data_IF_160720472616
#
_entry.id   IF_160720472616
#
_cell.length_a   1.000
_cell.length_b   1.000
_cell.length_c   1.000
_cell.angle_alpha   90.00
_cell.angle_beta   90.00
_cell.angle_gamma   90.00
#
_symmetry.space_group_name_H-M   'P 1'
#
loop_
_entity.id
_entity.type
_entity.pdbx_description
1 polymer ?
#
# COMPACT_ATOMS: atom_id res chain seq x y z
N UNK A 1 24.91 7.44 10.41
CA UNK A 1 24.07 5.95 10.07
C UNK A 1 23.04 6.40 9.10
N UNK A 2 23.39 5.62 7.63
CA UNK A 2 21.72 5.61 6.72
C UNK A 2 21.42 4.71 6.62
N UNK A 3 19.99 4.19 6.97
CA UNK A 3 19.10 3.33 6.70
C UNK A 3 18.49 3.40 5.62
N UNK A 4 18.61 2.33 4.60
CA UNK A 4 17.41 1.77 3.43
C UNK A 4 16.68 0.79 3.74
N UNK A 5 15.03 0.86 3.40
CA UNK A 5 14.32 -0.01 3.63
C UNK A 5 14.17 -0.02 1.83
N UNK A 6 14.06 -1.21 1.53
CA UNK A 6 13.61 -1.59 0.14
C UNK A 6 12.37 -2.54 -0.05
N UNK A 7 11.37 -2.02 -0.49
CA UNK A 7 10.32 -3.43 -0.63
C UNK A 7 9.57 -3.32 -1.87
N UNK A 8 9.71 -4.27 -2.26
CA UNK A 8 9.72 -4.99 -3.66
C UNK A 8 7.60 -5.83 -3.14
N UNK A 9 6.92 -4.74 -3.47
CA UNK A 9 5.57 -4.98 -2.81
C UNK A 9 5.24 -6.53 -3.39
N UNK A 10 4.69 -7.82 -3.01
CA UNK A 10 4.05 -8.83 -3.16
C UNK A 10 5.09 -9.61 -4.37
N UNK A 11 6.61 -9.79 -3.75
CA UNK A 11 7.27 -10.15 -4.38
C UNK A 11 7.63 -11.89 -4.08
N UNK A 12 7.22 -12.05 -2.76
CA UNK A 12 6.98 -13.60 -2.18
C UNK A 12 5.91 -14.40 -2.97
N UNK A 13 6.13 -15.78 -3.42
CA UNK A 13 5.39 -16.50 -4.29
C UNK A 13 5.15 -17.95 -3.59
N UNK A 14 4.68 -18.73 -4.38
CA UNK A 14 4.41 -20.18 -4.34
C UNK A 14 5.58 -20.83 -5.14
N UNK A 15 5.98 -22.26 -4.69
CA UNK A 15 6.64 -23.00 -6.05
C UNK A 15 5.97 -23.39 -7.35
N UNK A 16 6.27 -22.74 -8.61
CA UNK A 16 5.17 -22.75 -9.49
C UNK A 16 6.00 -24.01 -10.50
N UNK A 17 5.45 -24.98 -10.70
CA UNK A 17 5.33 -26.58 -11.58
C UNK A 17 6.04 -25.79 -12.80
N UNK A 18 5.88 -25.44 -13.76
CA UNK A 18 5.99 -24.93 -15.01
C UNK A 18 7.55 -23.56 -14.71
N UNK A 19 7.68 -23.77 -13.97
CA UNK A 19 9.27 -23.78 -12.94
C UNK A 19 10.13 -24.16 -13.06
N UNK A 20 9.99 -25.69 -12.77
CA UNK A 20 10.32 -26.60 -11.70
C UNK A 20 10.24 -26.79 -10.56
N UNK A 21 9.25 -26.40 -9.79
CA UNK A 21 8.90 -26.00 -8.55
C UNK A 21 10.02 -24.95 -7.43
N UNK A 22 10.37 -23.60 -8.51
CA UNK A 22 10.82 -22.55 -8.02
C UNK A 22 9.55 -21.80 -7.97
N UNK A 23 10.19 -20.64 -6.92
CA UNK A 23 8.78 -19.55 -7.03
C UNK A 23 9.27 -18.40 -8.31
N UNK A 24 9.01 -17.56 -8.46
CA UNK A 24 9.00 -16.51 -9.28
C UNK A 24 10.82 -15.71 -8.83
N UNK A 25 10.83 -15.51 -7.73
CA UNK A 25 12.19 -14.80 -7.28
C UNK A 25 13.29 -15.88 -7.67
N UNK A 26 12.93 -17.12 -7.37
CA UNK A 26 14.15 -18.27 -7.56
C UNK A 26 14.46 -18.25 -9.16
N UNK A 27 13.54 -18.06 -9.87
CA UNK A 27 13.46 -18.31 -11.24
C UNK A 27 13.83 -16.70 -12.04
N UNK A 28 14.27 -15.76 -11.00
CA UNK A 28 14.46 -14.51 -11.99
C UNK A 28 15.96 -13.92 -11.38
N UNK A 29 16.52 -13.44 -12.12
CA UNK A 29 18.36 -13.33 -12.27
C UNK A 29 18.44 -11.78 -11.00
N UNK A 30 18.51 -11.96 -9.73
CA UNK A 30 18.87 -11.00 -8.81
C UNK A 30 20.06 -11.27 -8.25
N UNK A 31 21.40 -10.71 -9.39
CA UNK A 31 22.75 -10.60 -8.34
C UNK A 31 22.99 -9.78 -7.37
N UNK A 32 22.20 -8.43 -7.34
CA UNK A 32 22.13 -7.35 -6.89
C UNK A 32 21.76 -7.86 -4.97
N UNK A 33 20.51 -8.49 -5.29
CA UNK A 33 19.62 -9.06 -3.60
C UNK A 33 20.84 -10.61 -3.25
N UNK A 34 21.02 -11.14 -4.50
CA UNK A 34 22.34 -12.21 -3.75
C UNK A 34 23.43 -11.35 -3.29
N UNK A 35 23.83 -10.77 -3.90
CA UNK A 35 24.89 -9.87 -2.98
C UNK A 35 24.76 -9.62 -1.77
N UNK A 36 23.52 -8.51 -1.24
CA UNK A 36 22.62 -8.82 0.07
C UNK A 36 23.45 -10.11 0.85
N UNK A 37 22.31 -11.15 0.48
CA UNK A 37 21.85 -12.17 1.12
C UNK A 37 23.53 -13.40 1.27
N UNK A 38 24.12 -12.99 0.23
CA UNK A 38 25.73 -13.63 0.46
C UNK A 38 26.31 -12.75 1.54
N UNK A 39 26.50 -11.40 1.52
CA UNK A 39 27.24 -10.74 2.83
C UNK A 39 26.66 -9.68 3.88
N UNK A 40 25.46 -10.14 3.69
CA UNK A 40 24.15 -9.73 4.87
C UNK A 40 23.54 -11.10 5.73
N UNK A 41 22.67 -10.85 6.51
CA UNK A 41 21.86 -11.71 6.75
C UNK A 41 20.31 -11.86 6.35
N UNK A 42 19.75 -12.65 6.01
CA UNK A 42 18.52 -13.27 5.82
C UNK A 42 17.92 -13.83 6.90
N UNK A 43 16.89 -13.29 7.10
CA UNK A 43 15.56 -13.49 8.27
C UNK A 43 13.95 -14.15 7.28
N UNK A 44 13.43 -14.40 8.35
CA UNK A 44 11.83 -14.74 8.10
C UNK A 44 11.32 -13.69 8.73
N UNK A 45 9.91 -13.24 8.40
CA UNK A 45 9.25 -12.14 9.39
C UNK A 45 7.73 -12.48 8.91
N UNK A 46 6.70 -12.42 9.84
CA UNK A 46 5.26 -11.91 9.81
C UNK A 46 4.89 -10.68 9.83
N UNK A 47 4.86 -10.04 8.48
CA UNK A 47 4.31 -8.97 8.73
C UNK A 47 2.63 -8.56 9.06
N UNK A 48 1.96 -9.74 8.36
CA UNK A 48 0.42 -9.30 8.71
C UNK A 48 0.32 -9.77 9.94
N UNK A 49 -0.11 -9.37 10.98
CA UNK A 49 -0.40 -9.85 12.05
C UNK A 49 -1.74 -10.83 12.44
N UNK A 50 -1.15 -11.87 13.35
CA UNK A 50 -3.27 -12.92 13.09
C UNK A 50 -4.01 -11.90 13.24
N UNK A 51 -5.06 -12.59 12.12
CA UNK A 51 -6.47 -12.27 12.29
C UNK A 51 -7.13 -10.88 11.79
N UNK A 52 -5.87 -10.03 11.15
CA UNK A 52 -5.90 -8.91 10.04
C UNK A 52 -5.97 -9.59 8.74
N UNK A 53 -6.36 -9.17 7.78
CA UNK A 53 -6.74 -9.22 6.36
C UNK A 53 -5.53 -8.90 6.29
N UNK A 54 -4.68 -10.00 5.17
CA UNK A 54 -3.60 -8.92 4.69
C UNK A 54 -3.83 -8.12 3.42
N UNK A 55 -2.98 -7.24 3.50
CA UNK A 55 -2.90 -5.94 2.71
C UNK A 55 -1.87 -4.76 2.93
N UNK A 56 -1.25 -4.40 2.01
CA UNK A 56 -0.13 -3.72 2.31
C UNK A 56 0.02 -2.65 2.97
N UNK A 57 -1.28 -1.93 3.24
CA UNK A 57 -1.44 -0.89 4.40
C UNK A 57 -1.20 -1.69 6.01
N UNK A 58 -1.33 -2.75 5.94
CA UNK A 58 -1.53 -3.52 7.54
C UNK A 58 0.52 -3.82 7.40
N UNK A 59 0.80 -4.90 6.27
CA UNK A 59 1.93 -4.94 6.32
C UNK A 59 3.12 -3.94 6.41
N UNK A 60 3.11 -2.81 5.41
CA UNK A 60 3.97 -1.30 5.47
C UNK A 60 3.94 -0.86 6.63
N UNK A 61 2.75 -0.88 7.70
CA UNK A 61 2.78 -0.69 9.03
C UNK A 61 4.14 -1.40 9.78
N UNK A 62 3.48 -2.63 9.80
CA UNK A 62 4.41 -3.32 10.46
C UNK A 62 6.06 -3.37 10.00
N UNK A 63 6.39 -2.86 8.95
CA UNK A 63 7.56 -2.35 8.26
C UNK A 63 8.14 -1.73 8.47
N UNK A 64 7.23 -0.60 9.16
CA UNK A 64 7.51 0.62 9.57
C UNK A 64 7.74 0.98 10.87
N UNK A 65 7.73 -0.08 11.54
CA UNK A 65 7.80 -0.42 13.30
C UNK A 65 6.96 -0.13 13.93
N UNK A 66 5.13 -0.05 13.38
CA UNK A 66 4.21 -0.22 14.06
C UNK A 66 3.58 -1.28 14.26
N UNK A 67 2.84 -1.51 14.97
CA UNK A 67 2.13 -2.64 15.19
C UNK A 67 1.10 -2.29 15.50
N UNK A 68 0.21 -3.04 13.69
CA UNK A 68 -0.95 -2.79 13.28
C UNK A 68 -2.43 -2.64 13.96
N UNK A 69 -2.12 -3.77 14.82
CA UNK A 69 -3.63 -4.58 16.29
C UNK A 69 -3.33 -2.96 16.83
N UNK A 70 -2.52 -2.09 16.79
CA UNK A 70 -2.51 -1.36 17.72
C UNK A 70 -3.14 0.54 17.13
N UNK A 71 -2.77 0.32 15.84
CA UNK A 71 -2.09 1.89 15.67
C UNK A 71 -3.22 1.48 14.08
N UNK A 72 -3.98 0.46 13.15
CA UNK A 72 -4.65 0.31 12.14
C UNK A 72 -6.17 0.79 12.37
N UNK A 73 -6.12 1.92 11.72
CA UNK A 73 -7.58 2.17 12.14
C UNK A 73 -8.48 2.17 10.97
N UNK A 74 -7.71 1.67 9.91
CA UNK A 74 -8.79 1.99 8.69
C UNK A 74 -7.81 2.38 7.44
N UNK A 75 -8.44 2.15 5.76
CA UNK A 75 -7.48 3.13 5.08
C UNK A 75 -7.63 4.78 4.46
N UNK A 76 -9.17 5.03 5.34
CA UNK A 76 -9.67 6.19 4.87
C UNK A 76 -8.87 7.05 5.34
N UNK A 77 -7.94 7.19 6.73
CA UNK A 77 -7.00 7.84 7.56
C UNK A 77 -5.95 8.06 6.68
N UNK A 78 -5.67 7.24 6.48
CA UNK A 78 -4.27 6.94 4.96
C UNK A 78 -4.29 7.71 3.77
N UNK A 79 -5.43 7.85 3.59
CA UNK A 79 -5.76 8.39 2.09
C UNK A 79 -6.27 9.80 2.51
N UNK A 80 -6.85 10.39 3.67
CA UNK A 80 -6.86 11.47 4.06
C UNK A 80 -5.55 12.50 4.06
N UNK A 81 -5.04 11.43 4.78
CA UNK A 81 -3.48 12.08 4.97
C UNK A 81 -2.85 12.06 4.00
N UNK A 82 -2.53 11.17 2.93
CA UNK A 82 -1.99 11.47 1.40
C UNK A 82 -2.45 12.83 0.81
N UNK A 83 -4.06 12.81 0.87
CA UNK A 83 -4.65 14.29 0.45
C UNK A 83 -4.23 15.83 0.80
N UNK A 84 -3.60 15.43 1.76
CA UNK A 84 -3.16 17.08 2.94
C UNK A 84 -4.29 17.32 3.89
N UNK A 85 -5.65 15.89 4.40
CA UNK A 85 -6.23 16.51 4.96
C UNK A 85 -6.33 16.14 6.17
N UNK A 86 -6.23 17.13 7.45
CA UNK A 86 -6.10 17.31 8.54
C UNK A 86 -7.20 16.46 9.30
N UNK A 87 -6.76 15.49 10.01
CA UNK A 87 -8.03 14.75 10.88
C UNK A 87 -8.08 15.34 12.15
N UNK A 88 -9.16 15.29 12.45
CA UNK A 88 -9.43 15.72 14.38
C UNK A 88 -9.85 14.51 15.03
N UNK A 89 -9.61 14.53 16.27
CA UNK A 89 -9.39 13.40 16.95
C UNK A 89 -11.06 12.72 16.74
N UNK A 90 -11.75 13.69 16.73
CA UNK A 90 -13.17 12.19 16.45
C UNK A 90 -13.80 12.60 14.88
N UNK A 91 -13.30 12.92 13.97
CA UNK A 91 -13.08 12.96 12.49
C UNK A 91 -13.45 11.67 12.10
N UNK A 92 -14.23 10.97 11.39
CA UNK A 92 -14.46 9.77 10.85
C UNK A 92 -13.69 9.79 9.21
N UNK A 93 -13.05 9.15 8.91
CA UNK A 93 -12.41 9.54 7.09
C UNK A 93 -13.09 8.26 6.72
N UNK A 94 -13.65 7.88 5.63
CA UNK A 94 -14.23 7.18 4.96
C UNK A 94 -13.72 7.20 3.22
N UNK A 95 -13.12 5.69 2.96
CA UNK A 95 -12.84 5.80 1.58
C UNK A 95 -14.13 5.81 0.60
N UNK A 96 -14.30 7.11 -0.41
CA UNK A 96 -15.30 6.87 -1.52
C UNK A 96 -14.54 6.68 -2.80
N UNK A 97 -15.52 5.48 -3.22
CA UNK A 97 -15.17 4.99 -4.59
C UNK A 97 -15.98 5.60 -5.61
N UNK A 98 -15.74 5.93 -6.73
CA UNK A 98 -16.88 6.18 -8.20
C UNK A 98 -17.04 4.67 -8.24
N UNK A 99 -18.30 4.16 -8.02
CA UNK A 99 -18.67 2.75 -8.82
C UNK A 99 -19.68 2.90 -9.91
N UNK A 100 -19.90 1.64 -10.64
CA UNK A 100 -20.62 1.44 -11.88
C UNK A 100 -21.79 0.71 -11.16
N UNK A 101 -23.19 1.34 -11.02
CA UNK A 101 -24.47 0.05 -10.21
C UNK A 101 -25.22 0.15 -11.58
N UNK A 102 -26.05 -0.90 -11.82
CA UNK A 102 -27.09 -1.49 -13.07
C UNK A 102 -28.27 -1.67 -11.77
N UNK A 103 -29.11 -1.31 -11.78
CA UNK A 103 -30.43 -1.67 -10.80
C UNK A 103 -29.81 -1.96 -9.08
N UNK A 104 -29.58 -3.17 -8.86
CA UNK A 104 -29.03 -3.60 -7.80
C UNK A 104 -27.87 -4.06 -7.79
N UNK A 105 -27.19 -4.06 -8.85
CA UNK A 105 -25.99 -5.08 -9.19
C UNK A 105 -24.37 -3.61 -9.28
N UNK A 106 -23.71 -3.70 -8.36
CA UNK A 106 -22.68 -2.90 -8.45
C UNK A 106 -21.78 -3.85 -9.83
N UNK A 107 -21.78 -3.21 -11.24
CA UNK A 107 -20.72 -4.07 -12.21
C UNK A 107 -19.65 -3.52 -11.95
N UNK A 108 -19.04 -2.39 -11.63
CA UNK A 108 -17.47 -2.10 -11.67
C UNK A 108 -16.90 -1.15 -10.51
N UNK A 109 -16.13 -1.71 -9.96
CA UNK A 109 -16.00 -1.02 -8.57
C UNK A 109 -14.89 0.42 -9.02
N UNK A 110 -14.64 0.62 -10.36
CA UNK A 110 -13.65 1.67 -10.69
C UNK A 110 -14.29 2.47 -11.49
N UNK A 111 -15.76 2.33 -11.66
CA UNK A 111 -16.43 3.25 -13.08
C UNK A 111 -15.37 3.20 -14.23
N UNK A 112 -14.90 2.04 -15.02
CA UNK A 112 -14.28 2.05 -15.96
C UNK A 112 -12.91 2.83 -16.11
N UNK A 113 -12.37 2.85 -14.65
CA UNK A 113 -11.00 3.34 -14.26
C UNK A 113 -11.37 5.30 -14.99
N UNK A 114 -12.40 5.51 -14.68
CA UNK A 114 -12.77 6.78 -14.85
C UNK A 114 -11.44 7.96 -14.51
N UNK A 115 -11.53 8.44 -15.63
CA UNK A 115 -10.36 9.73 -15.20
C UNK A 115 -10.50 10.57 -14.60
N UNK A 116 -9.22 11.26 -13.33
CA UNK A 116 -9.36 12.05 -12.37
C UNK A 116 -10.11 13.06 -12.87
N UNK A 117 -9.68 13.43 -13.72
CA UNK A 117 -10.68 15.31 -14.96
C UNK A 117 -12.12 15.12 -14.28
N UNK A 118 -12.88 14.20 -14.72
CA UNK A 118 -14.00 13.68 -14.61
C UNK A 118 -14.58 13.02 -13.59
N UNK A 119 -14.22 12.31 -12.94
CA UNK A 119 -14.02 11.98 -11.50
C UNK A 119 -14.56 12.80 -10.08
N UNK A 120 -13.28 14.21 -10.63
CA UNK A 120 -13.71 15.55 -9.73
C UNK A 120 -14.74 15.98 -9.71
N UNK A 121 -15.26 16.08 -11.04
CA UNK A 121 -16.30 16.98 -11.19
C UNK A 121 -17.54 16.47 -10.72
N UNK A 122 -17.64 14.75 -10.50
CA UNK A 122 -18.42 13.78 -9.95
C UNK A 122 -18.69 14.62 -8.58
N UNK A 123 -17.87 14.35 -8.06
CA UNK A 123 -17.57 14.06 -6.67
C UNK A 123 -17.24 16.15 -6.34
N UNK A 124 -17.55 16.74 -6.76
CA UNK A 124 -18.06 17.95 -6.27
C UNK A 124 -19.69 18.23 -6.70
N UNK A 125 -19.98 17.79 -7.32
CA UNK A 125 -21.41 17.49 -7.47
C UNK A 125 -22.24 17.30 -6.60
N UNK A 126 -21.48 15.79 -5.81
CA UNK A 126 -22.01 14.81 -4.45
C UNK A 126 -21.34 16.14 -3.50
N UNK A 127 -20.32 16.45 -3.21
CA UNK A 127 -20.32 17.47 -2.13
C UNK A 127 -21.07 18.57 -1.96
N UNK A 128 -21.30 18.95 -3.23
CA UNK A 128 -22.21 20.52 -3.43
C UNK A 128 -24.07 19.85 -2.50
N UNK A 129 -24.29 18.55 -3.10
CA UNK A 129 -25.54 17.64 -2.64
C UNK A 129 -25.59 17.57 -1.51
N UNK A 130 -24.66 16.89 -0.94
CA UNK A 130 -24.79 16.17 0.30
C UNK A 130 -23.60 16.01 0.85
N UNK A 131 -22.83 16.94 0.77
CA UNK A 131 -21.35 17.50 1.43
C UNK A 131 -22.11 18.56 2.89
N UNK A 132 -23.32 18.62 3.44
CA UNK A 132 -24.02 18.90 4.35
C UNK A 132 -24.08 19.13 5.74
N UNK A 133 -23.37 20.08 6.49
CA UNK A 133 -23.16 19.80 7.94
C UNK A 133 -22.04 19.56 8.04
N UNK A 134 -21.78 18.13 8.98
CA UNK A 134 -20.32 17.88 8.78
C UNK A 134 -19.52 16.76 7.84
N UNK A 135 -20.39 16.84 7.17
CA UNK A 135 -19.97 15.82 6.15
C UNK A 135 -19.17 16.65 5.04
N UNK A 136 -18.21 15.97 4.40
CA UNK A 136 -17.14 16.45 3.01
C UNK A 136 -16.88 15.71 2.12
N UNK A 137 -16.88 16.24 1.06
CA UNK A 137 -16.39 14.75 0.09
C UNK A 137 -15.12 15.12 -0.80
N UNK A 138 -13.99 15.08 -0.91
CA UNK A 138 -12.49 15.14 -1.54
C UNK A 138 -12.54 14.40 -2.59
N UNK A 139 -12.18 14.70 -4.42
CA UNK A 139 -11.96 14.62 -5.30
C UNK A 139 -10.39 13.93 -4.74
N UNK A 140 -10.04 12.82 -4.93
CA UNK A 140 -8.43 12.00 -5.08
C UNK A 140 -8.30 11.37 -6.54
N UNK A 141 -7.62 10.40 -7.04
CA UNK A 141 -7.35 10.06 -8.43
C UNK A 141 -8.26 9.11 -8.69
N UNK A 142 -8.81 8.91 -9.69
CA UNK A 142 -9.52 7.83 -11.07
C UNK A 142 -10.73 8.17 -10.15
N UNK A 143 -10.91 6.83 -9.70
CA UNK A 143 -12.04 6.28 -8.68
C UNK A 143 -12.35 6.31 -7.20
N UNK A 144 -11.36 6.43 -6.94
CA UNK A 144 -10.78 6.75 -5.35
C UNK A 144 -10.75 8.27 -4.77
N UNK A 145 -11.45 8.55 -3.98
CA UNK A 145 -11.97 9.34 -3.53
C UNK A 145 -12.38 9.64 -2.01
N UNK A 146 -12.50 10.79 -0.84
CA UNK A 146 -12.37 10.89 0.32
C UNK A 146 -13.71 10.97 0.68
N UNK A 147 -14.65 11.02 1.53
CA UNK A 147 -15.31 11.23 2.57
C UNK A 147 -15.09 11.30 4.04
N UNK A 148 -15.57 12.71 4.46
CA UNK A 148 -15.11 12.69 5.98
C UNK A 148 -16.55 13.41 6.69
N UNK A 149 -16.47 12.70 7.85
CA UNK A 149 -17.46 13.29 8.93
C UNK A 149 -16.73 12.96 10.04
N UNK A 150 -17.25 14.92 10.20
CA UNK A 150 -16.12 15.74 10.82
C UNK A 150 -17.18 15.67 12.50
N UNK A 151 -16.34 16.32 13.44
CA UNK A 151 -16.53 16.30 15.02
C UNK A 151 -17.25 15.40 15.64
N UNK A 152 -17.25 13.85 15.11
CA UNK A 152 -17.61 12.69 15.88
C UNK A 152 -19.12 12.42 16.13
N UNK A 153 -19.68 13.39 15.05
CA UNK A 153 -21.63 13.94 14.82
C UNK A 153 -22.63 12.48 14.90
N UNK A 154 -21.58 11.61 14.65
CA UNK A 154 -22.66 9.97 14.97
C UNK A 154 -21.40 9.36 15.24
N UNK A 155 -21.81 8.58 16.51
CA UNK A 155 -21.11 7.64 17.39
C UNK A 155 -21.51 6.29 16.30
N UNK A 156 -20.09 5.21 16.69
CA UNK A 156 -19.75 4.31 15.28
C UNK A 156 -19.84 4.46 14.51
N UNK A 157 -19.11 5.37 13.53
CA UNK A 157 -19.17 5.45 11.96
C UNK A 157 -17.98 5.09 11.89
N UNK A 158 -17.08 4.75 13.07
CA UNK A 158 -15.84 4.06 12.52
C UNK A 158 -15.50 2.40 12.98
N UNK A 159 -17.20 2.04 13.41
CA UNK A 159 -16.98 0.97 13.82
C UNK A 159 -18.31 0.22 12.85
N UNK A 160 -18.90 0.51 11.65
CA UNK A 160 -19.27 0.29 10.64
C UNK A 160 -18.94 -0.62 9.66
N UNK A 161 -19.67 -2.12 9.60
CA UNK A 161 -19.10 -3.31 8.72
C UNK A 161 -19.83 -2.71 7.44
N UNK A 162 -18.16 -2.62 6.69
CA UNK A 162 -18.39 -1.46 5.25
C UNK A 162 -17.57 -2.91 4.60
N UNK A 163 -18.10 -2.68 3.15
CA UNK A 163 -17.67 -4.14 2.50
C UNK A 163 -16.60 -3.19 1.36
N UNK A 164 -15.45 -3.67 1.07
CA UNK A 164 -14.74 -3.16 0.13
C UNK A 164 -15.74 -3.62 -1.30
N UNK A 165 -16.06 -2.38 -2.36
CA UNK A 165 -16.34 -2.45 -3.35
C UNK A 165 -16.08 -3.66 -4.79
N UNK A 166 -14.79 -4.03 -4.71
CA UNK A 166 -14.37 -4.71 -5.71
C UNK A 166 -14.36 -6.55 -4.87
N UNK A 167 -14.93 -6.54 -3.55
CA UNK A 167 -15.10 -7.92 -2.88
C UNK A 167 -16.60 -8.15 -3.39
N UNK A 168 -17.26 -6.90 -3.91
CA UNK A 168 -18.69 -7.12 -4.23
C UNK A 168 -19.36 -6.84 -6.07
N UNK A 169 -17.89 -6.85 -6.69
CA UNK A 169 -18.31 -6.87 -8.19
C UNK A 169 -19.23 -7.93 -8.92
N UNK A 170 -20.74 -7.90 -9.47
CA UNK A 170 -21.27 -8.34 -9.97
C UNK A 170 -22.33 -8.80 -8.71
N UNK A 171 -21.97 -8.37 -7.48
CA UNK A 171 -23.51 -8.86 -6.33
C UNK A 171 -24.12 -7.71 -6.39
N UNK A 172 -25.07 -8.01 -5.55
CA UNK A 172 -26.27 -7.04 -5.33
C UNK A 172 -25.69 -6.58 -4.22
N UNK A 173 -26.56 -4.85 -4.59
CA UNK A 173 -26.33 -3.95 -3.48
C UNK A 173 -26.55 -3.88 -2.12
N UNK A 174 -28.02 -4.12 -2.85
CA UNK A 174 -28.50 -3.67 -1.16
C UNK A 174 -28.21 -4.57 -0.01
N UNK A 175 -28.07 -5.93 -0.85
CA UNK A 175 -27.36 -6.78 0.57
C UNK A 175 -25.82 -6.76 0.93
N UNK A 176 -25.20 -5.63 0.53
CA UNK A 176 -23.90 -5.51 1.00
C UNK A 176 -23.73 -3.69 1.61
N UNK A 177 -24.57 -3.18 1.53
CA UNK A 177 -24.68 -1.55 2.25
C UNK A 177 -24.38 -1.99 3.95
N UNK A 178 -23.55 -0.67 4.27
CA UNK A 178 -23.18 -0.72 5.54
C UNK A 178 -24.01 -1.02 6.57
N UNK A 179 -23.25 -1.82 7.73
CA UNK A 179 -24.29 -2.25 8.39
C UNK A 179 -23.58 -1.78 10.11
N UNK A 180 -24.37 -1.72 11.09
CA UNK A 180 -23.88 -1.08 12.34
C UNK A 180 -24.79 0.03 12.81
N UNK A 181 -24.78 0.98 13.98
CA UNK A 181 -24.93 2.21 14.18
C UNK A 181 -24.66 3.31 13.55
N UNK A 182 -25.87 4.01 13.16
CA UNK A 182 -25.90 5.07 12.34
C UNK A 182 -25.73 4.83 10.89
N UNK A 183 -25.83 3.62 10.51
CA UNK A 183 -25.67 3.28 9.20
C UNK A 183 -26.33 3.87 7.89
N UNK A 184 -27.54 3.80 8.64
CA UNK A 184 -28.41 4.40 7.58
C UNK A 184 -28.33 5.82 7.03
N UNK A 185 -27.65 6.61 7.48
CA UNK A 185 -27.04 7.70 6.78
C UNK A 185 -26.51 7.40 5.81
N UNK A 186 -25.56 6.62 5.73
CA UNK A 186 -24.00 6.29 4.86
C UNK A 186 -25.38 5.62 3.95
N UNK A 187 -25.65 4.55 4.41
CA UNK A 187 -27.06 4.26 3.18
C UNK A 187 -27.53 5.38 2.35
N UNK A 188 -28.52 5.78 2.71
CA UNK A 188 -29.13 7.24 1.93
C UNK A 188 -28.32 7.94 1.28
N UNK A 189 -27.25 8.44 1.76
CA UNK A 189 -26.04 9.11 0.72
C UNK A 189 -25.55 8.16 -0.14
N UNK A 190 -25.57 6.66 -0.25
CA UNK A 190 -24.73 6.46 -1.42
C UNK A 190 -26.48 6.51 -2.38
N UNK A 191 -27.30 5.48 -1.87
CA UNK A 191 -28.35 6.19 -2.49
C UNK A 191 -28.60 6.92 -3.12
N UNK A 192 -29.11 8.07 -2.48
CA UNK A 192 -29.14 8.98 -3.41
C UNK A 192 -27.95 9.92 -4.07
N UNK A 193 -26.72 9.18 -4.17
CA UNK A 193 -25.49 9.38 -5.02
C UNK A 193 -26.39 9.42 -6.14
N UNK A 194 -26.88 8.03 -6.58
CA UNK A 194 -27.05 7.21 -7.74
C UNK A 194 -28.43 8.28 -8.31
N UNK A 195 -29.19 8.72 -7.91
CA UNK A 195 -30.24 9.60 -8.49
C UNK A 195 -29.45 11.05 -8.94
N UNK A 196 -28.51 11.44 -8.26
CA UNK A 196 -27.34 12.86 -8.59
C UNK A 196 -26.86 12.65 -9.80
N UNK A 197 -25.86 11.24 -9.56
CA UNK A 197 -25.34 11.01 -11.13
C UNK A 197 -26.04 10.19 -12.15
N UNK A 198 -26.73 9.71 -11.42
CA UNK A 198 -27.79 8.91 -13.18
C UNK A 198 -27.52 9.97 -14.59
N UNK A 199 -28.50 11.18 -14.10
CA UNK A 199 -28.59 12.33 -15.07
C UNK A 199 -27.38 13.21 -15.12
N UNK A 200 -26.13 13.49 -15.01
CA UNK A 200 -25.05 13.94 -14.81
C UNK A 200 -24.67 14.17 -15.97
N UNK A 201 -24.19 15.22 -17.02
CA UNK A 201 -23.64 15.46 -18.04
C UNK A 201 -22.72 14.96 -18.55
N UNK A 202 -21.47 14.41 -17.49
CA UNK A 202 -20.06 13.41 -17.97
C UNK A 202 -20.37 11.68 -17.96
N UNK A 203 -21.82 10.95 -17.49
CA UNK A 203 -22.02 10.47 -17.19
C UNK A 203 -22.70 10.04 -18.29
N UNK A 204 -23.79 11.18 -18.95
CA UNK A 204 -24.58 10.57 -20.50
C UNK A 204 -23.13 10.78 -21.41
N UNK A 205 -22.42 11.44 -21.24
CA UNK A 205 -21.04 11.22 -22.48
C UNK A 205 -20.42 9.79 -22.48
N UNK A 206 -20.45 9.42 -21.14
CA UNK A 206 -19.53 7.98 -21.05
C UNK A 206 -20.27 6.88 -21.78
N UNK A 207 -21.94 6.97 -21.48
CA UNK A 207 -22.38 6.18 -21.50
C UNK A 207 -22.69 6.08 -22.77
N UNK A 208 -22.60 7.10 -23.99
CA UNK A 208 -22.72 7.60 -25.14
C UNK A 208 -21.43 7.07 -25.66
N UNK A 209 -20.21 7.37 -25.46
CA UNK A 209 -19.07 6.70 -25.60
C UNK A 209 -18.92 5.17 -24.95
N UNK A 210 -20.27 4.39 -24.89
CA UNK A 210 -20.29 3.06 -24.04
C UNK A 210 -19.22 2.62 -23.16
N UNK A 211 -18.91 3.48 -21.99
CA UNK A 211 -17.88 3.62 -20.92
C UNK A 211 -18.81 3.57 -19.70
N UNK A 212 -18.18 2.56 -18.86
CA UNK A 212 -19.11 2.78 -17.80
C UNK A 212 -18.99 3.86 -16.79
N UNK A 213 -20.25 4.48 -16.59
CA UNK A 213 -20.50 5.75 -15.96
C UNK A 213 -20.03 5.42 -14.36
N UNK A 214 -19.77 6.48 -13.95
CA UNK A 214 -19.74 6.79 -11.82
C UNK A 214 -20.73 7.04 -11.66
N UNK A 215 -21.62 6.15 -11.66
CA UNK A 215 -23.22 6.77 -11.25
C UNK A 215 -23.72 6.49 -9.92
N UNK A 216 -22.55 6.01 -8.77
CA UNK A 216 -22.97 5.89 -7.31
C UNK A 216 -21.75 5.49 -6.63
N UNK A 217 -21.53 6.31 -5.77
CA UNK A 217 -20.43 6.75 -4.56
C UNK A 217 -20.47 4.98 -3.82
N UNK A 218 -19.19 5.09 -3.12
CA UNK A 218 -19.45 3.19 -2.16
C UNK A 218 -18.24 3.97 -1.11
N UNK A 219 -18.99 4.39 -0.10
CA UNK A 219 -18.14 3.67 1.10
C UNK A 219 -18.16 2.99 2.09
N UNK A 220 -16.79 2.76 2.21
CA UNK A 220 -15.79 1.94 3.15
C UNK A 220 -14.29 1.94 3.95
N UNK A 221 -13.43 0.96 4.30
CA UNK A 221 -12.43 1.21 4.40
C UNK A 221 -12.51 2.66 5.90
N UNK A 222 -13.40 3.00 5.98
CA UNK A 222 -13.17 3.84 7.62
C UNK A 222 -12.66 3.49 8.74
N UNK A 223 -12.04 5.00 9.12
CA UNK A 223 -11.38 4.79 10.37
C UNK A 223 -11.50 6.87 11.05
N UNK A 224 -10.95 6.53 12.32
CA UNK A 224 -10.23 7.78 12.79
C UNK A 224 -8.79 8.02 12.68
N UNK A 225 -8.34 9.22 12.75
CA UNK A 225 -6.72 9.61 12.90
C UNK A 225 -6.04 8.86 13.89
N UNK A 226 -4.89 7.80 13.31
CA UNK A 226 -4.10 7.14 13.86
C UNK A 226 -3.47 7.67 14.75
N UNK A 227 -3.28 6.97 16.36
CA UNK A 227 -2.26 8.22 17.45
C UNK A 227 -1.00 7.46 17.01
N UNK A 228 -0.27 7.66 16.09
CA UNK A 228 1.36 7.17 15.76
C UNK A 228 1.84 8.50 16.20
N UNK A 229 2.93 8.04 16.95
CA UNK A 229 3.93 9.20 17.54
C UNK A 229 5.12 9.27 15.81
N UNK A 230 5.60 10.39 16.13
CA UNK A 230 6.61 10.50 15.25
C UNK A 230 7.60 9.76 14.74
N UNK A 231 7.85 9.29 13.70
CA UNK A 231 9.12 8.66 13.22
C UNK A 231 10.69 9.04 13.91
N UNK A 232 10.45 10.41 13.78
CA UNK A 232 11.37 11.40 14.46
C UNK A 232 11.85 10.79 16.20
N UNK A 233 10.23 10.57 16.83
CA UNK A 233 10.26 10.82 18.32
C UNK A 233 10.83 9.36 18.58
N UNK A 234 10.17 8.38 17.76
CA UNK A 234 10.44 6.81 18.16
C UNK A 234 11.91 6.53 17.49
N UNK A 235 12.60 6.92 16.71
CA UNK A 235 13.79 6.44 16.20
C UNK A 235 14.97 7.63 16.10
N UNK A 236 14.47 8.03 16.50
CA UNK A 236 15.55 9.86 16.64
C UNK A 236 15.70 10.16 14.67
N UNK A 237 15.58 9.63 13.89
CA UNK A 237 15.94 9.63 12.94
C UNK A 237 15.00 10.58 11.53
N UNK A 238 15.37 11.33 11.11
CA UNK A 238 14.58 11.88 10.02
C UNK A 238 14.60 10.94 8.51
N UNK A 239 13.48 10.95 7.51
CA UNK A 239 13.48 10.20 7.01
C UNK A 239 12.52 10.83 5.95
N UNK A 240 12.78 9.45 4.78
CA UNK A 240 12.12 10.21 3.48
C UNK A 240 10.71 8.54 2.93
N UNK A 241 9.90 8.52 2.38
CA UNK A 241 9.30 7.50 1.81
C UNK A 241 8.86 8.12 0.47
N UNK A 242 8.82 7.18 -0.44
CA UNK A 242 9.08 6.89 -1.98
C UNK A 242 8.56 5.92 -2.61
N UNK A 243 6.66 5.85 -2.61
CA UNK A 243 6.10 4.89 -2.81
C UNK A 243 5.14 5.95 -4.44
N UNK A 244 4.21 4.99 -5.38
CA UNK A 244 3.51 5.13 -6.19
C UNK A 244 1.96 5.15 -5.35
N UNK A 245 1.76 4.52 -4.31
CA UNK A 245 0.97 4.06 -3.62
C UNK A 245 0.54 5.26 -2.52
N UNK A 246 -0.65 5.69 -2.86
CA UNK A 246 -1.01 6.39 -1.55
C UNK A 246 -1.31 5.97 -0.22
N UNK A 247 -2.03 4.77 0.11
CA UNK A 247 -2.25 4.51 1.41
C UNK A 247 -0.22 4.28 1.84
N UNK A 248 0.51 4.07 1.44
CA UNK A 248 2.01 4.12 1.94
C UNK A 248 2.59 5.30 1.80
N UNK A 249 2.06 5.92 0.79
CA UNK A 249 2.24 8.06 1.30
C UNK A 249 1.77 8.53 2.45
N UNK A 250 0.45 8.60 2.51
CA UNK A 250 -0.58 8.48 3.66
C UNK A 250 0.02 8.29 4.94
N UNK A 251 0.39 6.71 5.29
CA UNK A 251 1.27 6.03 6.34
C UNK A 251 2.36 7.13 6.62
N UNK A 252 3.49 7.31 5.59
CA UNK A 252 4.74 7.82 5.63
C UNK A 252 4.12 9.71 6.12
N UNK A 253 3.15 10.31 5.78
CA UNK A 253 2.65 11.71 6.39
C UNK A 253 2.73 11.68 8.03
N UNK A 254 1.88 10.28 8.17
CA UNK A 254 1.18 10.24 9.54
C UNK A 254 2.25 10.51 10.46
N UNK A 255 3.82 9.36 10.25
CA UNK A 255 4.48 9.20 10.75
C UNK A 255 5.72 10.49 10.74
N UNK A 256 5.32 11.28 10.19
CA UNK A 256 6.10 12.29 9.62
C UNK A 256 7.35 12.12 8.63
N UNK A 257 7.65 11.38 8.26
CA UNK A 257 8.22 11.51 6.78
C UNK A 257 8.10 12.05 5.94
N UNK A 258 9.08 12.32 5.28
CA UNK A 258 9.04 13.30 3.97
C UNK A 258 8.37 12.72 2.31
N UNK A 259 7.40 12.86 2.38
CA UNK A 259 6.92 12.22 0.81
C UNK A 259 8.18 12.46 -0.16
N UNK A 260 8.48 11.73 -1.28
CA UNK A 260 9.21 12.27 -2.37
C UNK A 260 8.38 12.08 -3.70
N UNK A 261 7.46 12.03 -4.53
CA UNK A 261 7.08 11.86 -5.36
C UNK A 261 8.42 11.97 -6.77
N UNK A 262 8.24 10.93 -7.43
CA UNK A 262 9.12 10.66 -8.36
C UNK A 262 8.37 10.71 -9.95
N UNK A 263 9.00 11.60 -10.64
CA UNK A 263 8.23 11.57 -12.04
C UNK A 263 8.04 10.28 -12.43
N UNK A 264 6.93 9.86 -13.14
CA UNK A 264 7.54 9.15 -14.24
C UNK A 264 7.07 7.16 -13.09
N UNK A 265 6.87 7.54 -11.38
CA UNK A 265 6.59 6.60 -10.65
C UNK A 265 5.38 6.25 -10.59
N UNK A 266 4.86 5.15 -10.93
CA UNK A 266 3.51 4.80 -11.33
C UNK A 266 3.46 3.13 -10.38
N UNK A 267 2.23 3.11 -10.21
CA UNK A 267 1.96 1.90 -9.16
C UNK A 267 1.90 0.26 -9.57
N UNK A 268 2.70 0.47 -11.19
CA UNK A 268 2.58 -0.27 -12.16
C UNK A 268 3.57 -0.71 -12.73
N UNK A 269 3.65 -2.09 -13.37
CA UNK A 269 5.03 -2.48 -14.51
C UNK A 269 5.93 -1.49 -15.04
N UNK A 270 5.27 -0.08 -15.15
CA UNK A 270 5.84 1.15 -16.17
C UNK A 270 6.49 1.93 -15.60
N UNK A 271 6.42 1.84 -14.08
CA UNK A 271 7.29 2.60 -12.78
C UNK A 271 8.90 2.88 -13.08
N UNK A 272 8.86 3.89 -12.69
CA UNK A 272 10.37 4.59 -13.05
C UNK A 272 11.32 3.97 -11.73
N UNK A 273 11.50 2.69 -12.14
CA UNK A 273 12.31 1.93 -11.09
C UNK A 273 13.30 2.68 -10.67
N UNK A 274 14.36 3.30 -11.37
CA UNK A 274 15.76 3.83 -11.28
C UNK A 274 15.46 5.24 -10.73
N UNK A 275 14.67 6.36 -11.54
CA UNK A 275 14.43 7.78 -10.75
C UNK A 275 13.56 7.36 -9.22
N UNK A 276 13.65 6.00 -8.90
CA UNK A 276 12.96 5.89 -7.48
C UNK A 276 14.53 5.63 -6.66
N UNK A 277 15.22 4.98 -7.07
CA UNK A 277 16.48 4.69 -6.64
C UNK A 277 17.50 5.93 -6.32
N UNK A 278 17.35 6.81 -7.46
CA UNK A 278 18.11 7.85 -7.61
C UNK A 278 17.43 9.08 -6.65
N UNK A 279 15.93 9.05 -6.75
CA UNK A 279 15.55 9.92 -5.37
C UNK A 279 15.94 9.70 -4.06
N UNK A 280 15.60 8.33 -4.09
CA UNK A 280 16.27 7.50 -2.62
C UNK A 280 17.75 8.29 -2.10
N UNK A 281 18.36 8.01 -3.04
CA UNK A 281 20.43 8.31 -2.58
C UNK A 281 20.38 9.98 -2.50
N UNK A 282 19.45 10.74 -3.27
CA UNK A 282 19.52 12.69 -3.31
C UNK A 282 18.94 12.50 -1.68
N UNK A 283 18.02 11.96 -1.25
CA UNK A 283 17.46 12.26 0.03
C UNK A 283 18.12 11.80 1.49
N UNK A 284 18.83 10.90 1.19
CA UNK A 284 20.06 10.72 1.99
C UNK A 284 21.17 10.99 1.97
N UNK A 285 21.39 12.15 1.39
CA UNK A 285 22.63 13.38 1.62
C UNK A 285 22.11 14.09 2.38
N UNK A 286 20.63 14.35 2.71
CA UNK A 286 19.91 15.20 4.28
C UNK A 286 19.22 14.56 5.23
N UNK A 287 18.66 13.16 4.65
CA UNK A 287 17.86 12.43 5.92
C UNK A 287 18.80 11.39 5.95
N UNK A 288 18.41 10.43 7.03
CA UNK A 288 19.02 9.27 7.79
C UNK A 288 18.31 8.23 7.68
N UNK A 289 17.18 8.40 7.07
CA UNK A 289 15.89 7.14 6.42
C UNK A 289 15.46 7.30 5.29
N UNK A 290 15.45 6.18 4.54
CA UNK A 290 14.96 5.98 2.59
C UNK A 290 13.90 4.85 3.32
N UNK A 291 12.41 4.91 2.55
CA UNK A 291 11.72 3.81 2.35
C UNK A 291 11.31 3.79 1.09
N UNK A 292 11.58 3.10 0.15
CA UNK A 292 11.61 3.02 -1.18
C UNK A 292 10.41 1.93 -1.49
N UNK A 293 9.02 1.81 -1.83
CA UNK A 293 7.93 0.97 -2.10
C UNK A 293 8.06 1.21 -3.98
N UNK A 294 7.84 -0.47 -4.39
CA UNK A 294 7.60 -0.63 -5.84
C UNK A 294 6.50 -1.67 -5.96
N UNK A 295 5.88 -0.98 -6.33
CA UNK A 295 4.06 -2.22 -6.43
C UNK A 295 4.27 -2.92 -7.39
N UNK A 296 5.13 -2.81 -8.54
CA UNK A 296 5.15 -4.08 -9.84
C UNK A 296 4.83 -5.36 -9.75
N UNK A 297 5.62 -6.19 -8.70
CA UNK A 297 5.51 -7.56 -8.79
C UNK A 297 4.08 -8.37 -7.36
N UNK A 298 3.62 -6.61 -7.18
CA UNK A 298 2.30 -7.32 -6.61
C UNK A 298 1.24 -7.17 -7.79
N UNK A 299 1.04 -6.27 -8.86
CA UNK A 299 0.34 -6.07 -9.64
C UNK A 299 0.63 -7.35 -10.36
N UNK A 300 1.69 -8.14 -10.94
CA UNK A 300 1.63 -9.22 -11.25
C UNK A 300 1.31 -10.42 -10.68
N UNK A 301 1.31 -10.28 -9.78
CA UNK A 301 1.05 -11.22 -9.07
C UNK A 301 -1.14 -11.27 -8.96
N UNK A 302 -1.36 -10.16 -8.75
CA UNK A 302 -2.85 -9.72 -9.16
C UNK A 302 -3.35 -10.04 -10.17
N UNK A 303 -2.63 -9.93 -11.67
CA UNK A 303 -3.26 -10.01 -12.75
C UNK A 303 -2.49 -11.73 -13.50
N UNK A 304 -1.93 -12.63 -12.17
CA UNK A 304 -1.56 -14.15 -12.29
C UNK A 304 -0.70 -13.76 -13.81
N UNK A 305 0.52 -12.47 -14.03
CA UNK A 305 1.63 -12.41 -14.79
C UNK A 305 2.55 -13.04 -14.48
N UNK A 306 2.62 -14.28 -14.45
CA UNK A 306 4.11 -15.06 -14.49
C UNK A 306 5.43 -14.21 -14.63
N UNK A 307 5.19 -14.14 -16.13
CA UNK A 307 6.63 -13.59 -16.98
C UNK A 307 6.34 -12.16 -16.48
N UNK A 308 5.82 -11.29 -15.97
CA UNK A 308 6.05 -9.87 -15.70
C UNK A 308 6.15 -10.02 -14.48
N UNK A 309 5.92 -10.64 -13.63
CA UNK A 309 6.34 -10.96 -12.33
C UNK A 309 8.03 -10.91 -11.79
N UNK A 310 8.30 -12.01 -12.71
CA UNK A 310 9.91 -12.16 -12.58
C UNK A 310 10.32 -11.17 -12.97
N UNK A 311 9.89 -10.39 -14.69
CA UNK A 311 10.75 -9.53 -14.80
C UNK A 311 10.66 -8.00 -14.20
N UNK A 312 9.48 -7.81 -13.42
CA UNK A 312 9.10 -7.05 -12.38
C UNK A 312 10.49 -7.15 -10.90
N UNK A 313 10.75 -8.25 -10.29
CA UNK A 313 11.70 -8.42 -9.59
C UNK A 313 13.09 -8.36 -10.00
N UNK A 314 13.66 -8.91 -11.26
CA UNK A 314 14.70 -8.50 -11.99
C UNK A 314 15.01 -7.04 -11.98
N UNK A 315 13.81 -6.21 -12.63
CA UNK A 315 13.96 -4.60 -12.73
C UNK A 315 14.16 -4.06 -11.34
N UNK A 316 13.50 -4.62 -10.11
CA UNK A 316 13.27 -4.05 -8.88
C UNK A 316 15.05 -4.43 -8.66
N UNK A 317 15.88 -5.38 -8.99
CA UNK A 317 16.87 -6.12 -8.71
C UNK A 317 18.28 -5.16 -9.12
N UNK A 318 18.22 -4.72 -10.69
CA UNK A 318 18.95 -4.18 -11.34
C UNK A 318 18.92 -2.77 -11.22
N UNK A 319 17.50 -2.03 -10.83
CA UNK A 319 17.28 -0.86 -11.14
C UNK A 319 17.47 -0.14 -9.65
N UNK A 320 16.50 -0.74 -9.01
CA UNK A 320 16.68 -0.16 -7.15
C UNK A 320 17.91 -0.76 -6.57
N UNK A 321 17.61 -1.91 -6.28
CA UNK A 321 18.62 -2.40 -5.38
C UNK A 321 20.03 -2.34 -6.12
N UNK A 322 20.26 -2.69 -7.49
CA UNK A 322 22.08 -2.62 -7.81
C UNK A 322 22.40 -1.03 -7.77
N UNK A 323 21.05 -0.16 -8.09
CA UNK A 323 21.53 1.43 -8.54
C UNK A 323 22.06 1.89 -6.96
N UNK A 324 21.43 1.50 -5.43
CA UNK A 324 21.74 2.12 -4.40
C UNK A 324 22.98 1.36 -4.03
N UNK A 325 22.87 0.03 -3.67
CA UNK A 325 24.34 -0.98 -3.51
C UNK A 325 25.71 -0.36 -4.58
N UNK A 326 25.40 0.07 -5.66
CA UNK A 326 26.49 0.65 -6.62
C UNK A 326 26.85 2.21 -5.92
N UNK A 327 26.49 2.89 -5.58
CA UNK A 327 26.38 4.07 -4.66
C UNK A 327 27.46 4.18 -2.91
N UNK A 328 26.80 2.79 -2.28
CA UNK A 328 26.83 2.75 -1.42
C UNK A 328 27.76 1.70 -0.61
N UNK A 329 27.72 0.67 -1.52
CA UNK A 329 28.75 -0.41 -1.29
C UNK A 329 30.03 -0.07 -0.26
N UNK A 330 31.02 0.68 -0.89
CA UNK A 330 32.21 1.07 -0.15
C UNK A 330 32.30 2.10 0.73
N UNK A 331 30.89 2.38 1.22
CA UNK A 331 30.89 3.33 2.31
C UNK A 331 30.60 2.62 3.93
N UNK A 332 31.07 2.76 4.74
CA UNK A 332 30.85 2.77 5.84
C UNK A 332 29.94 2.59 6.80
N UNK A 333 28.94 3.35 6.75
CA UNK A 333 28.20 3.83 7.62
C UNK A 333 26.50 3.98 6.99
N UNK A 334 26.09 2.49 6.05
CA UNK A 334 25.13 2.80 6.38
C UNK A 334 24.30 1.02 6.36
N UNK A 335 23.00 0.98 6.21
CA UNK A 335 22.50 -0.68 6.37
C UNK A 335 20.99 -0.11 5.29
N UNK A 336 21.16 -1.39 4.94
CA UNK A 336 19.80 -1.47 3.98
C UNK A 336 19.23 -3.22 4.19
N UNK A 337 17.75 -2.80 4.27
CA UNK A 337 16.81 -3.79 4.19
C UNK A 337 16.20 -4.47 3.19
N UNK A 338 15.58 -5.26 2.34
CA UNK A 338 15.41 -5.63 1.49
C UNK A 338 14.15 -6.67 1.79
N UNK A 339 12.84 -6.71 1.27
CA UNK A 339 11.95 -7.31 1.38
C UNK A 339 10.81 -7.44 0.96
N UNK A 340 9.85 -8.45 0.49
CA UNK A 340 8.28 -7.78 0.03
C UNK A 340 7.94 -7.60 1.65
N UNK A 341 6.34 -6.69 1.31
CA UNK A 341 5.85 -6.56 2.53
C UNK A 341 4.41 -8.08 2.38
N UNK A 342 4.09 -8.98 1.74
CA UNK A 342 3.36 -9.72 1.86
C UNK A 342 3.54 -10.48 0.02
N UNK A 343 3.08 -11.80 0.87
CA UNK A 343 2.66 -13.28 -0.54
C UNK A 343 1.72 -12.28 -1.47
N UNK A 344 2.21 -12.07 -2.76
CA UNK A 344 0.92 -12.44 -3.91
C UNK A 344 0.74 -13.20 -4.77
N UNK A 345 0.50 -14.41 -4.27
CA UNK A 345 1.01 -15.59 -5.56
C UNK A 345 -0.04 -15.54 -6.47
N UNK A 346 0.85 -15.86 -8.06
CA UNK A 346 0.46 -15.56 -9.19
C UNK A 346 -0.74 -16.97 -9.26
N UNK A 347 -0.76 -17.80 -8.62
CA UNK A 347 -1.66 -18.74 -8.80
C UNK A 347 -3.17 -18.35 -7.58
N UNK A 348 -2.73 -17.75 -6.92
CA UNK A 348 -4.28 -16.99 -6.05
C UNK A 348 -4.73 -16.17 -6.57
N UNK A 349 -3.72 -14.41 -6.89
CA UNK A 349 -4.00 -13.33 -7.13
C UNK A 349 -5.01 -12.61 -6.19
N UNK A 350 -4.25 -13.00 -5.37
CA UNK A 350 -4.61 -12.27 -4.12
C UNK A 350 -3.64 -12.25 -2.91
N UNK A 351 -3.17 -11.42 -1.95
CA UNK A 351 -2.59 -11.50 -0.73
C UNK A 351 -2.65 -12.55 0.13
N UNK A 352 -1.61 -12.71 0.80
CA UNK A 352 -1.61 -13.91 1.74
C UNK A 352 -1.21 -13.37 2.86
N UNK A 353 -1.20 -13.91 4.51
CA UNK A 353 -0.17 -13.73 5.42
C UNK A 353 0.58 -14.71 5.85
N UNK A 354 1.05 -15.00 4.97
CA UNK A 354 2.05 -16.29 5.31
C UNK A 354 3.67 -15.65 5.34
N UNK A 355 4.19 -16.15 6.36
CA UNK A 355 5.84 -15.26 6.52
C UNK A 355 6.35 -15.07 5.56
N UNK A 356 6.76 -14.09 5.44
CA UNK A 356 8.05 -13.43 4.19
C UNK A 356 9.07 -13.37 4.99
N UNK A 357 10.56 -13.36 3.76
CA UNK A 357 11.20 -13.39 3.91
C UNK A 357 12.26 -12.00 3.92
N UNK A 358 13.22 -11.55 4.64
CA UNK A 358 13.98 -10.52 4.18
C UNK A 358 15.37 -10.99 4.01
N UNK A 359 16.04 -9.44 3.50
CA UNK A 359 17.87 -9.47 3.60
C UNK A 359 18.07 -8.27 4.26
N UNK A 360 19.17 -8.47 5.29
CA UNK A 360 19.80 -7.35 5.77
C UNK A 360 21.42 -7.09 5.30
N UNK A 361 21.85 -6.10 4.83
CA UNK A 361 23.31 -5.78 4.66
C UNK A 361 23.36 -4.48 5.04
N UNK A 362 24.76 -4.20 5.87
CA UNK A 362 25.70 -3.25 5.40
C UNK A 362 26.59 -2.62 6.87
N UNK A 363 26.62 -1.81 7.87
CA UNK A 363 27.21 -1.42 9.04
C UNK A 363 26.78 -2.37 10.26
N UNK A 364 27.82 -3.37 10.43
CA UNK A 364 27.62 -4.40 11.82
C UNK A 364 26.61 -5.15 11.84
N UNK A 365 26.74 -5.66 10.28
CA UNK A 365 26.02 -7.08 9.72
C UNK A 365 26.56 -7.96 9.86
N UNK A 366 27.11 -9.22 10.12
CA UNK A 366 27.62 -10.20 10.17
C UNK A 366 27.10 -11.31 8.90
N UNK A 367 27.85 -11.44 8.00
CA UNK A 367 27.34 -12.17 6.95
C UNK A 367 27.34 -13.66 7.30
N UNK A 368 26.33 -14.67 6.59
CA UNK A 368 26.74 -15.62 6.91
C UNK A 368 26.29 -17.30 6.17
N UNK A 369 26.85 -16.37 5.00
CA UNK A 369 27.26 -17.18 3.54
C UNK A 369 26.07 -17.67 3.07
N UNK A 370 24.70 -16.93 2.76
CA UNK A 370 23.67 -17.70 1.90
C UNK A 370 23.78 -17.37 0.88
N UNK A 371 23.18 -18.51 0.11
CA UNK A 371 23.65 -18.86 -1.72
C UNK A 371 23.17 -17.31 -2.61
N UNK A 372 21.37 -17.60 -2.05
CA UNK A 372 20.94 -16.17 -2.81
C UNK A 372 19.76 -15.84 -1.95
N UNK A 373 19.49 -15.18 -2.56
CA UNK A 373 18.47 -14.29 -1.90
C UNK A 373 16.73 -15.01 -2.44
N UNK A 374 15.97 -16.06 -1.53
CA UNK A 374 15.28 -16.72 -2.14
C UNK A 374 14.46 -16.93 -0.87
N UNK A 375 13.29 -17.83 -0.82
CA UNK A 375 12.27 -17.74 0.21
C UNK A 375 13.00 -19.20 0.59
N UNK A 376 13.57 -19.85 -0.64
CA UNK A 376 14.11 -21.31 0.06
C UNK A 376 15.60 -21.58 1.10
N UNK A 377 16.34 -20.38 0.75
CA UNK A 377 17.75 -19.83 1.65
C UNK A 377 16.92 -18.82 2.86
N UNK A 378 15.96 -18.37 2.74
CA UNK A 378 15.59 -17.85 4.24
C UNK A 378 15.13 -18.72 5.37
N UNK A 379 14.46 -19.52 4.69
CA UNK A 379 13.82 -21.02 5.26
C UNK A 379 15.18 -21.28 6.27
N UNK A 380 16.32 -21.48 6.05
CA UNK A 380 17.82 -22.05 6.67
C UNK A 380 18.16 -21.03 7.78
N UNK A 381 17.50 -19.48 7.87
CA UNK A 381 18.16 -18.85 8.71
C UNK A 381 17.45 -19.15 10.21
N UNK A 382 18.02 -19.03 11.21
CA UNK A 382 17.69 -18.89 12.79
C UNK A 382 17.12 -17.63 12.81
N UNK A 383 17.05 -16.29 12.50
CA UNK A 383 16.58 -15.19 12.33
C UNK A 383 14.92 -14.92 11.85
N UNK A 384 14.19 -15.35 13.28
CA UNK A 384 12.68 -14.90 12.81
C UNK A 384 11.94 -14.08 13.43
N UNK A 385 11.82 -13.33 12.60
CA UNK A 385 10.94 -12.07 13.54
C UNK A 385 9.59 -12.31 13.85
N UNK A 386 8.74 -12.74 14.90
CA UNK A 386 7.32 -13.20 14.82
C UNK A 386 6.50 -11.84 14.63
N UNK A 387 6.74 -10.82 15.70
CA UNK A 387 6.47 -9.25 15.08
C UNK A 387 6.50 -8.74 14.58
N UNK A 388 6.13 -8.27 13.00
CA UNK A 388 6.44 -7.52 12.12
C UNK A 388 6.95 -6.01 12.50
N UNK A 389 6.39 -5.83 13.79
CA UNK A 389 6.89 -4.03 13.75
C UNK A 389 8.16 -3.93 14.59
N UNK A 390 8.65 -5.29 15.19
CA UNK A 390 9.84 -5.41 15.82
C UNK A 390 11.08 -5.10 14.74
N UNK A 391 10.65 -5.67 13.61
CA UNK A 391 12.11 -5.26 12.25
C UNK A 391 12.51 -4.53 12.21
N UNK A 392 12.20 -2.95 12.14
CA UNK A 392 13.03 -1.45 12.73
C UNK A 392 13.75 -1.61 13.65
N UNK A 393 13.49 -2.01 14.35
CA UNK A 393 13.97 -2.06 16.09
C UNK A 393 15.50 -2.85 16.06
N UNK A 394 15.16 -4.00 15.55
CA UNK A 394 16.13 -4.69 15.13
C UNK A 394 16.79 -4.00 13.97
N UNK A 395 17.15 -3.45 12.80
CA UNK A 395 17.13 -3.03 11.79
C UNK A 395 18.13 -1.62 12.44
N UNK A 396 17.38 -0.87 13.12
CA UNK A 396 17.84 0.64 13.36
C UNK A 396 18.96 0.38 14.73
N UNK A 397 18.34 -0.47 15.95
CA UNK A 397 19.06 -0.30 17.79
C UNK A 397 20.33 -1.66 17.32
N UNK A 398 20.11 -2.74 16.67
CA UNK A 398 21.19 -3.82 16.92
C UNK A 398 22.47 -3.32 16.48
N UNK A 399 23.37 -4.01 17.62
CA UNK A 399 24.78 -3.46 16.96
C UNK A 399 25.41 -4.59 16.41
N UNK A 400 24.66 -6.00 16.65
CA UNK A 400 25.16 -6.93 15.74
C UNK A 400 23.57 -7.77 15.50
N UNK A 401 23.13 -7.67 14.33
CA UNK A 401 22.75 -8.60 13.51
C UNK A 401 22.99 -10.32 13.06
#
# INVERSE_FOLDING_TARGET
MKYIVLVADGMADYPIPELGDRTPLEAARTPNLDFIAMHGRLGRIKTIPEKMTPASDVANMSIFGYDPKKFYSGRGPLEAANLGIELEENDVAFRCNLITATADTLVDYSAGHISSKEAAILIKSIDEKLGKGNFRFYPGISYRHLMLAKNGTLDGLDQLKCIAPHDITGKNISKNLPKGKNSQILTEMMLKSQEILASHEINQVRLDLKENPGNMIWLWGQGKKPNMPKFTEKYDLTGSVISAVDLIKGLGKIIGLDVINVPGATGYYDTDYEGKAKAALRSLEKKDFVFVHVEAPDEAGHNGDLKEKITAIERFDQLVAGTILKALKHKKNFRIAVLPDHATPVSLKTHTADTIFFGIFGHGITGRGFLNYSEKEAQKSDLFIEKGHELMDCFIRSDTL
#
